data_IF_507069234997
#
_entry.id   IF_507069234997
#
_cell.length_a   1.000
_cell.length_b   1.000
_cell.length_c   1.000
_cell.angle_alpha   90.00
_cell.angle_beta   90.00
_cell.angle_gamma   90.00
#
_symmetry.space_group_name_H-M   'P 1'
#
loop_
_entity.id
_entity.type
_entity.pdbx_description
1 polymer ?
#
# COMPACT_ATOMS: atom_id res chain seq x y z
N UNK A 1 15.14 35.56 17.23
CA UNK A 1 14.01 35.00 17.53
C UNK A 1 14.51 33.85 18.29
N UNK A 2 14.50 33.66 19.58
CA UNK A 2 14.76 32.37 20.28
C UNK A 2 14.19 31.32 19.43
N UNK A 3 14.98 30.07 19.24
CA UNK A 3 14.50 28.97 18.72
C UNK A 3 15.52 27.63 19.29
N UNK A 4 14.74 26.33 19.49
CA UNK A 4 15.71 25.43 19.95
C UNK A 4 15.33 24.46 18.40
N UNK A 5 16.64 24.12 18.08
CA UNK A 5 16.49 23.09 16.79
C UNK A 5 17.23 21.70 17.51
N UNK A 6 16.81 20.50 16.15
CA UNK A 6 17.17 19.15 16.35
C UNK A 6 17.51 18.90 15.06
N UNK A 7 19.12 18.76 15.41
CA UNK A 7 19.20 18.43 13.87
C UNK A 7 19.52 16.78 13.82
N UNK A 8 18.20 16.10 12.90
CA UNK A 8 18.51 14.67 12.68
C UNK A 8 19.10 14.12 11.33
N UNK A 9 20.00 14.71 11.14
CA UNK A 9 21.08 14.43 9.92
C UNK A 9 20.44 14.52 8.91
N UNK A 10 21.59 13.36 8.63
CA UNK A 10 20.43 12.58 6.59
C UNK A 10 19.65 11.69 7.14
N UNK A 11 18.70 12.30 6.51
CA UNK A 11 17.24 11.33 6.35
C UNK A 11 16.99 10.79 5.03
N UNK A 12 16.42 9.59 5.30
CA UNK A 12 15.81 9.15 3.97
C UNK A 12 14.16 9.32 3.66
N UNK A 13 13.84 9.85 2.63
CA UNK A 13 12.23 10.48 2.38
C UNK A 13 11.55 8.61 2.86
N UNK A 14 10.22 9.85 3.92
CA UNK A 14 9.48 8.50 4.44
C UNK A 14 9.83 8.25 5.48
N UNK A 15 10.94 8.31 6.04
CA UNK A 15 11.03 8.91 7.72
C UNK A 15 9.89 9.78 8.29
N UNK A 16 9.54 9.54 9.95
CA UNK A 16 8.89 10.17 10.54
C UNK A 16 9.31 11.15 11.71
N UNK A 17 9.55 12.25 11.68
CA UNK A 17 9.91 13.05 12.67
C UNK A 17 9.11 13.33 13.53
N UNK A 18 9.16 12.40 14.99
CA UNK A 18 8.16 12.50 15.54
C UNK A 18 8.86 13.12 17.18
N UNK A 19 7.87 14.50 17.51
CA UNK A 19 8.07 15.33 18.41
C UNK A 19 7.11 15.57 19.43
N UNK A 20 7.88 15.42 20.85
CA UNK A 20 7.44 14.68 21.94
C UNK A 20 7.39 16.51 22.17
N UNK A 21 6.44 17.12 22.99
CA UNK A 21 5.85 18.46 23.55
C UNK A 21 4.99 18.49 24.87
N UNK A 22 5.40 19.35 25.81
CA UNK A 22 5.03 19.43 26.55
C UNK A 22 3.68 20.62 26.89
N UNK A 23 4.06 21.37 26.10
CA UNK A 23 3.24 22.79 25.60
C UNK A 23 3.20 22.89 24.13
N UNK A 24 2.31 24.25 23.98
CA UNK A 24 1.80 24.51 23.01
C UNK A 24 3.08 25.05 22.06
N UNK A 25 3.83 24.75 20.92
CA UNK A 25 4.36 25.75 20.09
C UNK A 25 4.72 25.78 18.72
N UNK A 26 5.16 26.33 17.94
CA UNK A 26 5.36 25.76 16.52
C UNK A 26 6.57 24.93 16.29
N UNK A 27 6.41 23.96 15.53
CA UNK A 27 7.02 22.62 15.67
C UNK A 27 7.06 22.41 13.43
N UNK A 28 8.48 23.01 13.16
CA UNK A 28 8.72 22.75 11.41
C UNK A 28 10.27 22.12 11.48
N UNK A 29 9.90 21.30 10.72
CA UNK A 29 10.45 20.47 9.64
C UNK A 29 11.19 21.02 8.57
N UNK A 30 12.46 21.54 8.45
CA UNK A 30 12.77 22.06 7.27
C UNK A 30 14.31 21.27 6.82
N UNK A 31 14.84 21.95 5.62
CA UNK A 31 15.97 21.48 5.42
C UNK A 31 17.31 22.42 5.95
N UNK A 32 18.46 21.75 6.21
CA UNK A 32 19.73 22.46 6.44
C UNK A 32 19.43 24.01 5.82
N UNK A 33 19.67 23.97 4.33
CA UNK A 33 19.59 25.10 4.18
C UNK A 33 18.56 26.13 4.01
N UNK A 34 17.38 25.78 4.47
CA UNK A 34 16.36 26.72 4.35
C UNK A 34 16.02 26.92 6.09
N UNK A 35 16.88 25.78 6.72
CA UNK A 35 16.95 26.82 8.40
C UNK A 35 17.93 27.64 8.61
N UNK A 36 18.99 27.54 7.34
CA UNK A 36 20.18 28.77 7.32
C UNK A 36 19.39 30.20 6.96
N UNK A 37 18.55 30.21 5.83
CA UNK A 37 18.20 30.73 5.42
C UNK A 37 16.79 31.54 6.60
N UNK A 38 16.40 30.52 7.06
CA UNK A 38 15.38 30.88 7.94
C UNK A 38 16.06 32.17 9.61
N UNK A 39 16.98 31.44 9.89
CA UNK A 39 17.69 31.99 11.37
C UNK A 39 18.33 33.38 10.62
N UNK A 40 18.77 33.62 9.04
CA UNK A 40 19.05 35.07 8.40
C UNK A 40 18.01 35.79 8.40
N UNK A 41 16.93 35.00 9.11
CA UNK A 41 15.89 36.40 8.88
C UNK A 41 14.94 36.58 7.08
N UNK A 42 15.77 35.78 6.33
CA UNK A 42 15.27 35.97 4.76
C UNK A 42 14.29 34.70 3.96
N UNK A 43 13.63 34.12 5.35
CA UNK A 43 12.69 33.00 5.45
C UNK A 43 13.20 32.08 5.34
N UNK A 44 12.67 30.61 4.26
CA UNK A 44 13.05 29.45 5.06
C UNK A 44 11.34 28.13 4.45
N UNK A 45 11.83 27.29 3.52
CA UNK A 45 10.43 26.66 3.40
C UNK A 45 10.47 25.63 4.63
N UNK A 46 9.30 25.02 5.56
CA UNK A 46 9.34 24.62 6.42
C UNK A 46 7.82 23.41 6.37
N UNK A 47 8.18 22.75 6.82
CA UNK A 47 6.90 21.68 6.46
C UNK A 47 6.44 21.50 8.38
N UNK A 48 4.92 21.85 8.80
CA UNK A 48 4.29 22.30 10.21
C UNK A 48 3.72 23.10 10.25
N UNK A 49 3.65 23.45 11.49
CA UNK A 49 2.98 24.89 12.07
C UNK A 49 3.42 24.67 13.86
N UNK A 50 1.92 25.34 14.50
CA UNK A 50 1.35 25.73 15.32
C UNK A 50 0.77 23.92 15.85
N UNK A 51 1.79 23.37 16.97
CA UNK A 51 0.99 22.24 17.21
C UNK A 51 0.28 22.46 18.78
N UNK A 52 -0.83 21.88 17.98
CA UNK A 52 -1.72 21.78 19.60
C UNK A 52 -2.17 20.20 20.19
N UNK A 53 -1.35 19.31 19.49
CA UNK A 53 -1.56 18.35 20.19
C UNK A 53 -0.20 17.49 20.05
N UNK A 54 0.33 16.72 21.27
CA UNK A 54 1.77 15.58 21.15
C UNK A 54 1.63 14.40 21.32
N UNK A 55 2.11 13.58 20.83
CA UNK A 55 3.17 14.09 19.66
C UNK A 55 3.00 14.52 18.24
N UNK A 56 3.61 15.33 17.66
CA UNK A 56 3.62 16.10 16.34
C UNK A 56 4.14 14.80 15.48
N UNK A 57 3.62 14.58 14.34
CA UNK A 57 4.39 13.30 13.65
C UNK A 57 4.34 14.35 12.17
N UNK A 58 5.44 14.18 11.51
CA UNK A 58 6.10 15.27 10.36
C UNK A 58 7.23 13.97 9.43
N UNK A 59 6.66 13.83 8.26
CA UNK A 59 7.07 12.93 7.50
C UNK A 59 8.09 13.75 6.27
N UNK A 60 9.41 13.06 6.49
CA UNK A 60 10.64 13.69 5.63
C UNK A 60 10.08 13.06 4.19
N UNK A 61 9.77 14.51 3.54
CA UNK A 61 9.33 14.68 1.92
C UNK A 61 10.26 13.93 0.60
N UNK A 62 11.70 14.05 1.11
CA UNK A 62 12.92 13.71 0.00
C UNK A 62 14.14 13.52 1.31
N UNK A 63 14.92 12.52 0.72
CA UNK A 63 16.36 12.49 0.87
C UNK A 63 16.98 13.69 1.33
N UNK A 64 17.73 13.94 2.31
CA UNK A 64 18.40 15.23 2.67
C UNK A 64 18.80 15.69 3.84
N UNK A 65 19.58 16.57 4.73
CA UNK A 65 19.86 16.85 5.89
C UNK A 65 18.79 17.56 6.55
N UNK A 66 18.33 17.27 7.65
CA UNK A 66 16.75 17.53 8.34
C UNK A 66 16.88 17.83 9.38
N UNK A 67 16.32 19.41 9.47
CA UNK A 67 16.41 19.92 11.30
C UNK A 67 14.81 20.14 11.61
N UNK A 68 14.56 19.61 12.90
CA UNK A 68 13.88 20.08 13.44
C UNK A 68 13.36 21.51 14.49
N UNK A 69 13.02 22.66 13.76
CA UNK A 69 13.12 23.94 14.69
C UNK A 69 11.98 23.82 15.43
N UNK A 70 11.68 24.41 16.75
CA UNK A 70 10.81 24.49 17.68
C UNK A 70 10.69 26.15 18.36
N UNK A 71 9.62 26.68 17.83
CA UNK A 71 9.73 28.28 18.48
C UNK A 71 8.40 28.74 19.11
N UNK A 72 8.21 29.56 20.15
CA UNK A 72 7.29 30.40 20.72
C UNK A 72 6.77 31.45 20.12
N UNK A 73 7.01 31.28 18.84
CA UNK A 73 6.07 32.81 18.34
C UNK A 73 6.74 34.23 18.91
N UNK A 74 8.02 34.38 19.89
CA UNK A 74 8.50 35.51 20.08
C UNK A 74 8.80 35.99 21.45
N UNK A 75 8.61 34.92 22.45
CA UNK A 75 9.08 34.94 23.94
C UNK A 75 9.93 34.18 24.26
N UNK A 76 10.36 34.29 25.45
CA UNK A 76 11.22 33.74 26.28
C UNK A 76 10.44 32.38 26.53
N UNK A 77 10.75 31.33 26.62
CA UNK A 77 9.78 30.22 26.63
C UNK A 77 10.92 28.63 27.29
N UNK A 78 10.38 28.18 28.66
CA UNK A 78 10.89 27.05 28.89
C UNK A 78 9.92 25.75 28.12
N UNK A 79 10.76 24.47 27.52
CA UNK A 79 9.68 22.99 27.02
C UNK A 79 10.91 22.28 27.30
N UNK A 80 10.00 20.92 27.49
CA UNK A 80 10.09 19.59 27.53
C UNK A 80 10.10 19.26 26.39
N UNK A 81 10.84 19.28 25.17
CA UNK A 81 10.79 18.37 23.89
C UNK A 81 11.74 17.07 23.83
N UNK A 82 11.30 16.43 23.42
CA UNK A 82 12.00 15.45 22.54
C UNK A 82 11.69 15.10 21.11
N UNK A 83 12.79 14.71 20.53
CA UNK A 83 12.92 14.23 18.80
C UNK A 83 13.16 12.86 18.99
N UNK A 84 12.89 12.11 18.08
CA UNK A 84 13.06 11.12 17.68
C UNK A 84 12.65 10.83 15.82
N UNK A 85 13.52 9.99 15.34
CA UNK A 85 13.05 9.61 13.59
C UNK A 85 12.90 7.81 14.20
N UNK A 86 11.52 7.69 13.38
CA UNK A 86 11.33 6.83 12.92
C UNK A 86 11.78 6.76 11.20
N UNK A 87 12.77 5.65 11.46
CA UNK A 87 13.06 4.96 9.98
C UNK A 87 11.83 5.23 9.27
N UNK A 88 12.50 5.51 7.66
CA UNK A 88 10.93 5.02 6.90
C UNK A 88 11.33 3.32 6.67
N UNK A 89 9.84 2.74 6.49
CA UNK A 89 9.89 1.26 6.04
C UNK A 89 11.14 0.93 4.99
N UNK A 90 11.56 0.09 5.26
CA UNK A 90 12.24 -1.08 4.61
C UNK A 90 12.44 -0.57 2.83
N UNK A 91 12.78 -0.29 2.04
CA UNK A 91 12.31 -0.13 1.05
C UNK A 91 12.61 -1.60 0.12
N UNK A 92 11.46 -2.20 0.10
CA UNK A 92 11.48 -2.81 -0.47
C UNK A 92 12.19 -2.70 -1.80
N UNK A 93 13.12 -3.34 -2.52
CA UNK A 93 13.85 -3.43 -3.93
C UNK A 93 12.09 -4.51 -4.51
N UNK A 94 11.96 -2.96 -5.55
CA UNK A 94 10.45 -3.73 -6.47
C UNK A 94 11.14 -4.84 -6.63
N UNK A 95 10.29 -5.79 -7.00
CA UNK A 95 10.70 -7.26 -7.29
C UNK A 95 11.36 -7.27 -9.17
N UNK A 96 12.14 -7.41 -9.21
CA UNK A 96 12.65 -7.17 -10.76
C UNK A 96 11.40 -7.99 -11.46
N UNK A 97 11.07 -7.19 -12.85
CA UNK A 97 9.83 -7.45 -13.89
C UNK A 97 10.00 -9.14 -14.08
N UNK A 98 11.01 -10.05 -13.25
CA UNK A 98 11.29 -11.64 -13.75
C UNK A 98 10.77 -12.14 -12.48
N UNK A 99 10.71 -11.70 -11.22
CA UNK A 99 10.43 -12.50 -10.20
C UNK A 99 9.29 -13.82 -10.00
N UNK A 100 9.34 -14.71 -10.30
CA UNK A 100 8.40 -15.55 -10.91
C UNK A 100 7.37 -15.73 -9.26
N UNK A 101 6.33 -16.13 -9.46
CA UNK A 101 5.02 -15.85 -7.87
C UNK A 101 5.69 -16.99 -6.87
N UNK A 102 6.79 -17.52 -6.87
CA UNK A 102 7.30 -18.40 -5.75
C UNK A 102 6.78 -18.37 -4.27
N UNK A 103 6.80 -16.77 -4.40
CA UNK A 103 6.34 -16.09 -2.54
C UNK A 103 4.97 -16.33 -2.31
N UNK A 104 4.17 -16.55 -2.98
CA UNK A 104 2.97 -15.92 -3.19
C UNK A 104 2.27 -17.40 -2.36
N UNK A 105 2.06 -17.70 -1.06
CA UNK A 105 1.85 -18.50 -0.17
C UNK A 105 0.17 -19.05 -0.72
N UNK A 106 -0.49 -20.22 -1.49
CA UNK A 106 -1.55 -20.74 -1.35
C UNK A 106 -2.49 -21.13 -0.18
N UNK A 107 -2.95 -20.83 -0.05
CA UNK A 107 -4.26 -21.29 1.40
C UNK A 107 -4.63 -22.47 1.38
N UNK A 108 -4.47 -23.86 2.08
CA UNK A 108 -5.60 -24.66 1.97
C UNK A 108 -7.01 -23.99 2.43
N UNK A 109 -7.79 -24.83 1.78
CA UNK A 109 -9.33 -24.81 1.46
C UNK A 109 -9.99 -25.14 3.00
N UNK A 110 -10.35 -23.61 3.71
CA UNK A 110 -11.27 -23.93 4.55
C UNK A 110 -12.61 -24.40 4.61
N UNK A 111 -12.88 -25.53 4.95
CA UNK A 111 -14.56 -25.61 4.80
C UNK A 111 -15.40 -24.99 5.63
N UNK A 112 -16.20 -24.46 4.19
CA UNK A 112 -17.25 -23.67 4.69
C UNK A 112 -18.14 -23.78 5.72
N UNK A 113 -17.93 -22.98 6.76
CA UNK A 113 -19.53 -22.76 7.69
C UNK A 113 -20.36 -22.60 7.41
N UNK A 114 -21.36 -23.07 7.17
CA UNK A 114 -22.59 -23.77 6.32
C UNK A 114 -23.69 -22.82 5.51
N UNK A 115 -23.09 -21.29 5.47
CA UNK A 115 -23.90 -20.42 4.93
C UNK A 115 -23.58 -19.47 4.01
N UNK A 116 -22.45 -20.30 3.23
CA UNK A 116 -21.77 -19.21 1.94
C UNK A 116 -21.99 -19.97 0.47
N UNK A 117 -23.05 -19.88 0.41
CA UNK A 117 -22.83 -20.17 -1.07
C UNK A 117 -22.87 -21.75 -1.51
N UNK A 118 -23.85 -22.42 -0.83
CA UNK A 118 -24.43 -23.41 -1.31
C UNK A 118 -22.95 -25.19 -0.91
N UNK A 119 -21.99 -24.55 -0.34
CA UNK A 119 -20.54 -25.45 -0.15
C UNK A 119 -19.78 -25.63 -1.12
N UNK A 120 -19.88 -24.60 -1.75
CA UNK A 120 -19.00 -24.58 -3.25
C UNK A 120 -17.71 -24.19 -2.78
N UNK A 121 -16.58 -24.93 -3.18
CA UNK A 121 -14.69 -23.88 -2.44
C UNK A 121 -14.25 -23.42 -4.27
N UNK A 122 -14.01 -22.27 -4.38
CA UNK A 122 -13.08 -22.33 -5.54
C UNK A 122 -11.60 -21.88 -5.32
N UNK A 123 -10.64 -22.33 -6.08
CA UNK A 123 -9.42 -22.19 -6.19
C UNK A 123 -9.15 -20.43 -6.40
N UNK A 124 -9.87 -19.65 -7.27
CA UNK A 124 -9.32 -18.91 -7.10
C UNK A 124 -10.56 -17.56 -6.93
N UNK A 125 -10.72 -16.32 -6.60
CA UNK A 125 -11.99 -15.28 -6.88
C UNK A 125 -11.38 -14.39 -7.37
N UNK A 126 -12.24 -13.22 -7.95
CA UNK A 126 -11.86 -12.15 -8.92
C UNK A 126 -12.71 -10.81 -8.55
N UNK A 127 -11.44 -10.07 -7.66
CA UNK A 127 -12.51 -8.90 -7.49
C UNK A 127 -11.75 -7.93 -8.55
N UNK A 128 -13.02 -6.75 -9.17
CA UNK A 128 -12.88 -5.99 -9.98
C UNK A 128 -13.74 -4.68 -9.82
N UNK A 129 -13.37 -3.49 -10.68
CA UNK A 129 -14.60 -2.58 -11.17
C UNK A 129 -15.52 -3.08 -11.99
N UNK A 130 -16.78 -2.29 -12.52
CA UNK A 130 -17.59 -2.98 -13.38
C UNK A 130 -17.18 -2.74 -14.65
N UNK A 131 -16.32 -1.55 -15.10
CA UNK A 131 -15.31 -1.29 -16.06
C UNK A 131 -14.66 -2.32 -16.07
N UNK A 132 -13.63 -2.68 -15.70
CA UNK A 132 -12.61 -3.58 -15.82
C UNK A 132 -13.42 -5.08 -16.32
N UNK A 133 -14.40 -5.11 -16.09
CA UNK A 133 -15.19 -6.96 -16.47
C UNK A 133 -14.63 -7.45 -17.97
N UNK A 134 -14.93 -6.86 -18.35
CA UNK A 134 -15.07 -7.59 -19.98
C UNK A 134 -13.40 -7.32 -20.70
N UNK A 135 -12.62 -6.64 -19.99
CA UNK A 135 -11.49 -6.25 -20.49
C UNK A 135 -9.80 -7.10 -19.83
N UNK A 136 -10.54 -7.19 -18.43
CA UNK A 136 -9.49 -8.00 -17.59
C UNK A 136 -10.40 -9.36 -17.06
N UNK A 137 -11.63 -9.27 -16.21
CA UNK A 137 -11.85 -10.18 -15.52
C UNK A 137 -12.60 -11.73 -16.23
N UNK A 138 -13.28 -11.17 -16.97
CA UNK A 138 -14.16 -12.24 -17.75
C UNK A 138 -13.00 -12.92 -18.60
N UNK A 139 -11.92 -12.12 -19.79
CA UNK A 139 -11.01 -12.58 -20.35
C UNK A 139 -10.15 -14.01 -19.27
N UNK A 140 -9.54 -13.14 -17.99
CA UNK A 140 -8.82 -14.00 -17.10
C UNK A 140 -9.62 -14.81 -16.35
N UNK A 141 -10.71 -15.24 -16.36
CA UNK A 141 -11.41 -16.07 -15.60
C UNK A 141 -11.44 -17.08 -16.60
N UNK A 142 -11.54 -16.60 -17.89
CA UNK A 142 -11.68 -17.63 -18.83
C UNK A 142 -10.49 -18.88 -19.34
N UNK A 143 -9.23 -17.71 -19.22
CA UNK A 143 -7.90 -18.13 -19.91
C UNK A 143 -7.36 -19.46 -18.06
N UNK A 144 -7.73 -18.81 -17.29
CA UNK A 144 -7.89 -20.15 -15.89
C UNK A 144 -8.98 -20.66 -15.38
N UNK A 145 -10.01 -21.56 -16.39
CA UNK A 145 -11.11 -21.88 -16.35
C UNK A 145 -10.44 -22.84 -17.55
N UNK A 146 -9.39 -22.40 -18.24
CA UNK A 146 -9.03 -23.53 -19.68
C UNK A 146 -7.89 -23.85 -19.05
N UNK A 147 -7.16 -23.83 -18.17
CA UNK A 147 -6.04 -24.15 -17.37
C UNK A 147 -6.91 -25.35 -15.92
N UNK A 148 -7.76 -25.42 -16.21
CA UNK A 148 -8.31 -26.25 -14.91
C UNK A 148 -8.08 -26.16 -13.77
N UNK A 149 -8.63 -24.40 -13.47
CA UNK A 149 -8.60 -23.25 -12.21
C UNK A 149 -10.24 -22.92 -12.39
N UNK A 150 -10.64 -23.49 -10.75
CA UNK A 150 -12.08 -22.65 -11.04
C UNK A 150 -12.03 -21.63 -10.38
N UNK A 151 -12.82 -20.61 -11.28
CA UNK A 151 -12.30 -19.21 -10.58
C UNK A 151 -13.94 -18.80 -9.86
N UNK A 152 -14.45 -18.27 -8.77
CA UNK A 152 -15.74 -17.40 -8.69
C UNK A 152 -15.02 -15.71 -9.06
N UNK A 153 -15.94 -15.33 -10.13
CA UNK A 153 -16.18 -14.42 -10.32
C UNK A 153 -17.27 -13.44 -9.89
N UNK A 154 -17.63 -12.46 -8.55
CA UNK A 154 -18.62 -11.94 -8.16
C UNK A 154 -19.71 -11.03 -9.18
N UNK A 155 -20.36 -11.57 -9.07
CA UNK A 155 -21.56 -10.88 -10.46
C UNK A 155 -21.87 -9.90 -9.65
N UNK A 156 -21.33 -9.13 -8.46
CA UNK A 156 -21.25 -8.16 -7.67
C UNK A 156 -20.53 -7.26 -8.12
N UNK A 157 -20.26 -6.48 -8.82
CA UNK A 157 -19.38 -5.85 -9.41
C UNK A 157 -18.99 -4.64 -8.25
N UNK A 158 -17.70 -4.47 -7.93
CA UNK A 158 -17.65 -2.78 -6.75
C UNK A 158 -18.38 -1.72 -7.40
N UNK A 159 -18.82 -1.11 -6.70
CA UNK A 159 -19.32 0.11 -6.97
C UNK A 159 -19.28 0.95 -5.61
N UNK A 160 -19.34 2.42 -6.06
CA UNK A 160 -19.39 3.78 -5.38
C UNK A 160 -19.98 3.30 -3.85
N UNK A 161 -19.08 3.68 -2.91
CA UNK A 161 -20.05 3.47 -1.88
C UNK A 161 -19.68 2.11 -1.22
N UNK A 162 -19.51 1.03 -1.98
CA UNK A 162 -19.49 -0.36 -1.46
C UNK A 162 -18.27 -0.52 -0.59
N UNK A 163 -18.35 -1.43 0.70
CA UNK A 163 -17.13 -1.99 1.54
C UNK A 163 -16.06 -2.84 1.10
N UNK A 164 -14.69 -2.22 0.09
CA UNK A 164 -14.38 -3.26 -0.64
C UNK A 164 -13.42 -4.17 0.33
N UNK A 165 -13.46 -3.95 1.74
CA UNK A 165 -13.05 -5.38 2.85
C UNK A 165 -13.99 -6.42 2.96
N UNK A 166 -15.36 -6.20 2.81
CA UNK A 166 -16.19 -6.42 2.74
C UNK A 166 -16.54 -7.52 1.45
N UNK A 167 -16.31 -6.95 0.50
CA UNK A 167 -16.53 -7.60 -0.30
C UNK A 167 -15.46 -8.43 -0.48
N UNK A 168 -14.17 -8.44 -0.84
CA UNK A 168 -12.91 -9.12 -0.44
C UNK A 168 -12.66 -10.24 0.76
N UNK A 169 -13.44 -9.99 2.14
CA UNK A 169 -13.56 -11.09 2.81
C UNK A 169 -14.90 -11.96 2.00
N UNK A 170 -15.72 -11.99 1.73
CA UNK A 170 -16.50 -12.69 1.18
C UNK A 170 -15.92 -13.90 0.44
N UNK A 171 -15.09 -12.85 -0.66
CA UNK A 171 -14.21 -13.61 -2.03
C UNK A 171 -13.37 -14.51 -1.06
N UNK A 172 -12.39 -14.39 -0.28
CA UNK A 172 -11.60 -15.43 0.71
C UNK A 172 -12.18 -16.35 1.45
N UNK A 173 -13.31 -16.29 1.78
CA UNK A 173 -13.88 -17.09 2.59
C UNK A 173 -14.60 -18.33 1.77
N UNK A 174 -14.49 -18.03 0.50
CA UNK A 174 -15.12 -19.47 -0.54
C UNK A 174 -13.60 -19.38 -1.30
N UNK A 175 -12.56 -19.39 -1.20
CA UNK A 175 -11.86 -19.22 -2.62
C UNK A 175 -10.05 -19.07 -1.49
N UNK A 176 -9.03 -20.46 -2.08
CA UNK A 176 -7.95 -20.30 -1.90
C UNK A 176 -6.86 -19.11 -2.25
N UNK A 177 -7.39 -18.34 -3.30
CA UNK A 177 -6.56 -17.52 -3.71
C UNK A 177 -7.59 -16.49 -4.14
N UNK A 178 -7.44 -15.10 -3.79
CA UNK A 178 -7.70 -13.44 -4.43
C UNK A 178 -6.76 -12.89 -5.37
N UNK A 179 -7.90 -12.53 -6.68
CA UNK A 179 -6.91 -11.95 -7.57
C UNK A 179 -7.92 -10.14 -7.27
N UNK A 180 -7.44 -8.79 -7.13
CA UNK A 180 -8.21 -7.92 -7.43
C UNK A 180 -7.23 -7.19 -8.44
N UNK A 181 -8.09 -6.70 -9.24
CA UNK A 181 -7.94 -5.92 -10.64
C UNK A 181 -7.56 -4.23 -10.10
N UNK A 182 -6.84 -3.98 -10.12
CA UNK A 182 -6.14 -2.33 -10.01
C UNK A 182 -6.26 -1.21 -11.04
N UNK A 183 -7.22 -0.62 -11.38
CA UNK A 183 -7.17 0.25 -12.91
C UNK A 183 -7.81 1.62 -12.28
N UNK A 184 -7.64 2.65 -12.72
CA UNK A 184 -7.93 4.27 -12.50
C UNK A 184 -9.56 4.22 -12.06
N UNK A 185 -10.20 3.58 -12.90
CA UNK A 185 -11.75 3.29 -12.51
C UNK A 185 -11.75 2.54 -11.10
N UNK A 186 -11.33 1.54 -10.65
CA UNK A 186 -10.83 1.01 -9.23
C UNK A 186 -10.70 1.97 -8.14
N UNK A 187 -9.91 3.35 -8.58
CA UNK A 187 -9.15 3.71 -7.92
C UNK A 187 -10.38 4.80 -7.45
N UNK A 188 -10.58 5.52 -8.59
CA UNK A 188 -12.13 6.66 -8.74
C UNK A 188 -13.49 5.92 -7.88
N UNK A 189 -13.34 4.89 -7.54
CA UNK A 189 -14.29 4.54 -6.50
C UNK A 189 -14.70 5.03 -5.22
N UNK A 190 -13.36 5.73 -4.65
CA UNK A 190 -12.94 6.28 -3.86
C UNK A 190 -12.55 5.56 -2.20
N UNK A 191 -12.06 4.39 -2.26
CA UNK A 191 -11.57 4.39 -0.93
C UNK A 191 -10.42 4.78 -0.56
N UNK A 192 -11.15 4.11 0.54
CA UNK A 192 -10.31 4.86 1.67
C UNK A 192 -8.89 4.66 1.90
N UNK A 193 -7.62 5.58 2.32
CA UNK A 193 -6.20 4.33 2.64
C UNK A 193 -6.28 3.11 3.66
N UNK A 194 -7.10 3.61 4.20
CA UNK A 194 -7.39 2.12 5.58
C UNK A 194 -7.98 0.89 4.66
N UNK A 195 -9.21 0.71 3.40
CA UNK A 195 -9.46 -0.35 2.84
C UNK A 195 -8.11 -0.79 2.07
N UNK A 196 -7.31 -0.11 1.22
CA UNK A 196 -6.18 -0.32 0.59
C UNK A 196 -5.51 -0.77 1.40
N UNK A 197 -5.05 -0.08 2.62
CA UNK A 197 -3.70 -0.99 3.31
C UNK A 197 -4.78 -2.22 3.99
N UNK A 198 -5.51 -2.50 3.94
CA UNK A 198 -6.40 -3.86 4.61
C UNK A 198 -5.97 -4.64 3.31
N UNK A 199 -6.05 -4.54 2.28
CA UNK A 199 -5.63 -5.53 0.90
C UNK A 199 -4.01 -5.87 1.28
N UNK A 200 -3.31 -5.47 1.78
CA UNK A 200 -1.86 -5.38 1.88
C UNK A 200 -1.53 -6.15 3.46
N UNK A 201 -2.50 -5.93 4.42
CA UNK A 201 -2.28 -6.37 5.90
C UNK A 201 -2.25 -8.13 6.09
N UNK A 202 -3.33 -8.53 5.13
CA UNK A 202 -3.87 -9.87 5.28
C UNK A 202 -3.29 -10.55 4.54
N UNK A 203 -1.79 -9.90 3.36
CA UNK A 203 -0.82 -10.91 2.97
C UNK A 203 0.66 -11.20 3.87
N UNK A 204 0.36 -10.40 4.86
CA UNK A 204 1.50 -10.49 6.07
C UNK A 204 1.20 -11.27 7.23
N UNK A 205 -0.03 -11.36 7.72
CA UNK A 205 -0.32 -12.32 8.96
C UNK A 205 -0.89 -14.03 8.19
N UNK A 206 0.33 -14.18 6.77
CA UNK A 206 -0.10 -15.76 6.23
C UNK A 206 -1.32 -16.53 6.21
N UNK A 207 -2.22 -15.41 6.00
CA UNK A 207 -3.70 -16.09 6.29
C UNK A 207 -4.25 -16.23 4.65
N UNK A 208 -3.76 -15.39 3.81
CA UNK A 208 -4.61 -15.16 2.33
C UNK A 208 -3.38 -14.39 1.49
N UNK A 209 -3.30 -15.33 0.39
CA UNK A 209 -2.88 -15.14 -0.68
C UNK A 209 -3.61 -14.25 -1.56
N UNK A 210 -3.20 -13.17 -1.67
CA UNK A 210 -4.41 -12.16 -2.40
C UNK A 210 -2.77 -10.90 -3.69
N UNK A 211 -3.19 -11.35 -4.90
CA UNK A 211 -2.53 -11.03 -5.91
C UNK A 211 -3.08 -9.59 -6.40
N UNK A 212 -2.62 -8.52 -6.41
CA UNK A 212 -2.78 -7.44 -7.26
C UNK A 212 -2.80 -7.26 -8.93
N UNK A 213 -3.51 -7.40 -9.73
CA UNK A 213 -3.01 -6.96 -10.85
C UNK A 213 -3.15 -5.46 -11.42
N UNK A 214 -2.42 -4.76 -11.88
CA UNK A 214 -2.80 -3.53 -12.24
C UNK A 214 -3.06 -3.53 -13.89
N UNK A 215 -4.07 -2.85 -14.24
CA UNK A 215 -4.56 -2.48 -15.51
C UNK A 215 -4.67 -1.21 -15.89
N UNK A 216 -3.48 -1.24 -16.72
CA UNK A 216 -3.14 -0.01 -17.12
C UNK A 216 -2.74 1.22 -16.32
N UNK A 217 -1.58 0.81 -15.47
CA UNK A 217 -1.63 1.39 -14.11
C UNK A 217 0.27 1.05 -14.49
N UNK A 218 0.48 2.38 -14.33
CA UNK A 218 2.13 2.52 -14.02
C UNK A 218 2.51 2.47 -12.50
N UNK A 219 3.45 1.51 -11.69
CA UNK A 219 3.76 1.73 -10.24
C UNK A 219 3.74 3.05 -9.79
N UNK A 220 3.91 4.42 -10.41
CA UNK A 220 3.91 5.32 -9.91
C UNK A 220 2.37 5.90 -9.52
N UNK A 221 1.65 5.27 -10.46
CA UNK A 221 0.03 5.71 -10.20
C UNK A 221 -0.37 4.95 -9.22
N UNK A 222 -0.26 4.31 -9.29
CA UNK A 222 -0.43 2.71 -7.97
C UNK A 222 0.46 3.26 -6.91
N UNK A 223 1.70 4.22 -6.96
CA UNK A 223 2.00 4.68 -6.00
C UNK A 223 1.38 6.18 -4.85
N UNK A 224 0.86 6.86 -6.15
CA UNK A 224 -0.11 7.55 -5.80
C UNK A 224 -1.12 7.57 -5.17
N UNK A 225 -1.92 6.72 -4.93
CA UNK A 225 -3.18 6.11 -4.35
C UNK A 225 -2.94 5.03 -3.55
N UNK A 226 -1.58 4.29 -3.44
CA UNK A 226 -1.06 3.45 -1.89
C UNK A 226 -0.39 3.33 -2.08
N UNK A 227 0.90 4.12 -1.13
CA UNK A 227 2.25 3.45 -1.28
C UNK A 227 2.63 1.83 -0.91
N UNK A 228 1.30 1.33 0.00
CA UNK A 228 1.92 -0.10 0.17
C UNK A 228 1.25 -1.07 -0.57
N UNK A 229 0.43 -0.80 -1.80
CA UNK A 229 -0.24 -1.54 -2.91
C UNK A 229 1.22 -1.59 -3.78
N UNK A 230 1.67 -0.47 -4.39
CA UNK A 230 3.05 -0.52 -5.20
C UNK A 230 4.30 -1.09 -4.79
N UNK A 231 4.33 -1.47 -3.50
CA UNK A 231 5.32 -2.02 -3.12
C UNK A 231 5.20 -3.58 -3.12
N UNK A 232 4.10 -4.56 -3.94
CA UNK A 232 3.41 -5.83 -3.26
C UNK A 232 3.83 -6.18 -5.11
N UNK A 233 4.44 -7.29 -4.43
CA UNK A 233 4.16 -8.14 -6.28
C UNK A 233 2.90 -7.95 -6.69
N UNK A 234 2.53 -7.77 -8.21
CA UNK A 234 1.81 -7.46 -9.03
C UNK A 234 2.03 -7.72 -10.36
N UNK A 235 0.51 -8.49 -10.90
CA UNK A 235 0.84 -8.66 -12.86
C UNK A 235 0.50 -7.26 -13.37
N UNK A 236 0.76 -6.95 -14.30
CA UNK A 236 0.63 -5.93 -15.26
C UNK A 236 0.57 -5.89 -16.55
N UNK A 237 -0.87 -5.68 -17.17
CA UNK A 237 -1.59 -5.74 -18.24
C UNK A 237 -0.73 -4.99 -19.14
N UNK A 238 0.23 -4.24 -18.94
CA UNK A 238 0.98 -3.41 -19.95
C UNK A 238 2.13 -4.50 -20.15
N UNK A 239 2.69 -5.55 -19.06
CA UNK A 239 3.59 -6.12 -19.49
C UNK A 239 3.77 -7.85 -19.66
N UNK A 240 2.09 -8.42 -19.68
CA UNK A 240 1.89 -9.45 -19.43
C UNK A 240 0.50 -9.61 -20.27
N UNK A 241 0.16 -10.70 -21.15
CA UNK A 241 -1.34 -10.76 -21.71
C UNK A 241 -2.03 -11.39 -20.50
N UNK A 242 -3.47 -11.49 -20.93
CA UNK A 242 -3.78 -12.38 -20.22
C UNK A 242 -3.84 -13.89 -20.14
N UNK A 243 -3.61 -14.39 -20.94
CA UNK A 243 -3.00 -15.60 -21.31
C UNK A 243 -1.94 -15.86 -20.52
N UNK A 244 -0.54 -15.27 -20.41
CA UNK A 244 0.49 -15.49 -19.49
C UNK A 244 0.46 -15.13 -18.35
N UNK A 245 -0.63 -14.14 -17.65
CA UNK A 245 -0.72 -14.09 -16.69
C UNK A 245 -1.86 -15.52 -15.92
N UNK A 246 -2.34 -15.74 -16.95
CA UNK A 246 -2.95 -17.01 -16.38
C UNK A 246 -2.49 -18.15 -16.07
N UNK A 247 -1.53 -18.30 -16.90
CA UNK A 247 -0.60 -19.49 -16.70
C UNK A 247 0.36 -19.37 -15.70
N UNK A 248 1.16 -17.99 -14.99
CA UNK A 248 1.86 -17.58 -13.97
C UNK A 248 1.17 -18.15 -12.56
N UNK A 249 -0.69 -17.29 -12.64
CA UNK A 249 -1.28 -17.96 -11.48
C UNK A 249 -2.07 -19.32 -11.68
N UNK A 250 -2.06 -20.17 -12.36
CA UNK A 250 -2.10 -21.41 -12.73
C UNK A 250 -1.02 -22.21 -12.50
N UNK A 251 -0.53 -22.00 -12.24
CA UNK A 251 1.24 -23.00 -11.93
C UNK A 251 1.20 -22.63 -10.13
N UNK A 252 1.61 -21.50 -9.72
CA UNK A 252 0.89 -20.92 -8.21
C UNK A 252 -0.57 -21.69 -7.67
N UNK A 253 -1.52 -22.40 -8.32
CA UNK A 253 -2.35 -22.06 -7.24
C UNK A 253 -2.30 -24.12 -7.56
N UNK A 254 -1.89 -24.36 -8.85
CA UNK A 254 -1.60 -25.62 -8.31
C UNK A 254 -0.39 -26.37 -7.49
N UNK A 255 0.54 -25.30 -7.00
CA UNK A 255 1.65 -25.79 -6.27
C UNK A 255 3.02 -26.15 -7.47
N UNK A 256 2.54 -25.99 -8.52
CA UNK A 256 3.81 -26.14 -9.93
C UNK A 256 4.98 -25.53 -9.86
N UNK A 257 4.76 -24.20 -9.32
CA UNK A 257 5.38 -23.53 -9.28
C UNK A 257 6.84 -23.68 -8.85
N UNK A 258 7.47 -24.75 -8.29
CA UNK A 258 8.39 -24.85 -7.34
C UNK A 258 9.43 -26.16 -7.65
N UNK A 259 9.20 -26.74 -8.92
CA UNK A 259 9.50 -28.27 -9.84
C UNK A 259 10.84 -27.77 -10.45
N UNK A 260 10.97 -26.52 -11.26
CA UNK A 260 12.15 -27.07 -11.67
C UNK A 260 12.62 -25.68 -11.44
N UNK A 261 13.98 -26.70 -10.89
CA UNK A 261 15.51 -26.25 -10.72
C UNK A 261 16.06 -27.10 -9.82
N UNK A 262 16.42 -28.05 -10.33
CA UNK A 262 17.57 -28.90 -9.97
C UNK A 262 19.06 -28.63 -11.11
#
# INVERSE_FOLDING_TARGET
MQHHIYDLKHQRRGAVAVVSLDKRMNVRLMTMSDYRQFKSGRGGRAIGGQATRSPVRLQIPRDGHWVVVLDAGGGPYKVRAGVQVDAPPPRTTLPSREQPLRDVQVREPVEPDGDVLGGQTWDVFISHASEDKDAVAVPLRNALAERGVTVWLDKTELKLGDSLRRKIDQGIRSSRFGIVVLSETFFAKGWTNHELDGLVTRNVAGEQSLLPIWHELSAEQVREHSPSLADKVALNTSGASIQEMAEQIAAVVKGEAGEDIE
#
